data_IF_900350559643
#
_entry.id   IF_900350559643
#
_cell.length_a   1.000
_cell.length_b   1.000
_cell.length_c   1.000
_cell.angle_alpha   90.00
_cell.angle_beta   90.00
_cell.angle_gamma   90.00
#
_symmetry.space_group_name_H-M   'P 1'
#
loop_
_entity.id
_entity.type
_entity.pdbx_description
1 polymer ?
#
# COMPACT_ATOMS: atom_id res chain seq x y z
N UNK A 1 -34.41 -20.86 8.97
CA UNK A 1 -33.29 -20.98 10.19
C UNK A 1 -32.51 -21.94 9.80
N UNK A 2 -31.51 -21.50 8.49
CA UNK A 2 -30.86 -22.87 8.09
C UNK A 2 -29.99 -23.53 9.34
N UNK A 3 -30.36 -24.47 10.12
CA UNK A 3 -29.17 -24.92 11.16
C UNK A 3 -27.85 -25.03 10.66
N UNK A 4 -26.89 -23.84 10.64
CA UNK A 4 -25.43 -24.42 10.42
C UNK A 4 -24.67 -25.46 11.22
N UNK A 5 -24.98 -26.81 10.38
CA UNK A 5 -24.50 -27.87 10.94
C UNK A 5 -23.04 -27.46 10.74
N UNK A 6 -22.12 -27.88 11.41
CA UNK A 6 -20.47 -28.23 11.74
C UNK A 6 -20.24 -29.36 10.09
N UNK A 7 -19.45 -29.40 9.47
CA UNK A 7 -18.73 -30.19 8.20
C UNK A 7 -17.89 -31.63 9.26
N UNK A 8 -18.49 -32.62 8.60
CA UNK A 8 -17.40 -33.84 9.05
C UNK A 8 -16.21 -33.81 8.77
N UNK A 9 -15.53 -33.95 9.75
CA UNK A 9 -13.96 -34.53 9.15
C UNK A 9 -13.40 -34.96 7.49
N UNK A 10 -14.50 -35.88 6.70
CA UNK A 10 -14.36 -36.34 6.12
C UNK A 10 -14.70 -34.69 4.58
N UNK A 11 -15.87 -34.44 5.28
CA UNK A 11 -16.14 -33.60 4.59
C UNK A 11 -15.14 -31.99 4.36
N UNK A 12 -14.62 -31.68 5.60
CA UNK A 12 -13.37 -30.97 5.61
C UNK A 12 -12.19 -31.51 4.78
N UNK A 13 -11.87 -32.48 4.79
CA UNK A 13 -10.85 -33.29 3.91
C UNK A 13 -10.79 -32.84 2.73
N UNK A 14 -12.29 -33.24 2.15
CA UNK A 14 -12.44 -33.33 0.81
C UNK A 14 -12.31 -31.68 0.48
N UNK A 15 -13.11 -31.28 1.18
CA UNK A 15 -13.02 -29.22 1.01
C UNK A 15 -11.62 -28.79 0.79
N UNK A 16 -10.70 -29.31 1.81
CA UNK A 16 -9.43 -28.72 2.00
C UNK A 16 -8.56 -29.59 0.35
N UNK A 17 -8.79 -30.72 0.01
CA UNK A 17 -8.08 -31.56 -1.46
C UNK A 17 -8.91 -30.36 -2.35
N UNK A 18 -10.43 -29.99 -2.18
CA UNK A 18 -10.56 -29.26 -3.33
C UNK A 18 -10.13 -28.23 -3.36
N UNK A 19 -10.15 -27.44 -2.43
CA UNK A 19 -9.82 -25.70 -2.51
C UNK A 19 -7.85 -25.78 -2.57
N UNK A 20 -7.29 -26.62 -2.30
CA UNK A 20 -6.17 -26.74 -2.52
C UNK A 20 -5.75 -27.24 -4.17
N UNK A 21 -6.15 -27.99 -4.44
CA UNK A 21 -6.35 -28.31 -6.00
C UNK A 21 -6.83 -27.08 -7.32
N UNK A 22 -7.85 -26.92 -6.72
CA UNK A 22 -8.48 -25.45 -7.51
C UNK A 22 -7.48 -24.15 -7.35
N UNK A 23 -7.20 -23.94 -6.11
CA UNK A 23 -5.56 -22.70 -6.40
C UNK A 23 -4.75 -22.84 -6.54
N UNK A 24 -4.05 -24.27 -6.64
CA UNK A 24 -2.87 -24.53 -7.61
C UNK A 24 -3.21 -24.55 -9.21
N UNK A 25 -4.14 -24.96 -8.93
CA UNK A 25 -4.25 -24.77 -10.58
C UNK A 25 -4.66 -23.28 -11.33
N UNK A 26 -5.24 -22.61 -10.41
CA UNK A 26 -5.13 -20.75 -10.87
C UNK A 26 -4.27 -20.41 -10.98
N UNK A 27 -3.08 -20.70 -10.13
CA UNK A 27 -1.44 -20.68 -9.90
C UNK A 27 -0.41 -20.94 -10.93
N UNK A 28 -0.81 -22.12 -11.50
CA UNK A 28 -0.14 -22.98 -12.57
C UNK A 28 -0.34 -21.77 -13.71
N UNK A 29 -2.17 -21.54 -14.51
CA UNK A 29 -2.35 -20.90 -14.95
C UNK A 29 -2.25 -19.44 -14.92
N UNK A 30 -1.80 -18.51 -14.03
CA UNK A 30 -0.85 -17.76 -13.41
C UNK A 30 0.30 -17.52 -13.87
N UNK A 31 1.04 -18.68 -13.77
CA UNK A 31 1.92 -18.24 -14.19
C UNK A 31 3.03 -18.33 -15.47
N UNK A 32 1.85 -19.34 -16.12
CA UNK A 32 1.92 -19.33 -17.71
C UNK A 32 1.03 -18.50 -18.57
N UNK A 33 0.74 -16.94 -17.86
CA UNK A 33 -0.44 -16.19 -18.63
C UNK A 33 0.57 -15.09 -19.66
N UNK A 34 1.42 -15.36 -20.23
CA UNK A 34 2.12 -14.68 -21.43
C UNK A 34 2.73 -15.92 -22.41
N UNK A 35 2.41 -17.43 -21.87
CA UNK A 35 2.38 -18.08 -22.95
C UNK A 35 1.28 -18.73 -24.03
N UNK A 36 1.36 -18.57 -25.24
CA UNK A 36 0.64 -18.41 -26.52
C UNK A 36 -1.02 -19.27 -26.36
N UNK A 37 -0.65 -20.49 -25.69
CA UNK A 37 -1.75 -21.16 -25.26
C UNK A 37 -2.08 -21.16 -23.82
N UNK A 38 -2.08 -19.58 -22.96
CA UNK A 38 -1.90 -19.70 -21.84
C UNK A 38 -4.03 -19.87 -21.17
N UNK A 39 -4.05 -20.17 -20.45
CA UNK A 39 -5.50 -20.59 -20.04
C UNK A 39 -5.79 -18.95 -19.18
N UNK A 40 -5.41 -18.49 -18.63
CA UNK A 40 -5.81 -17.17 -18.01
C UNK A 40 -4.83 -16.15 -18.69
N UNK A 41 -4.82 -15.70 -20.05
CA UNK A 41 -4.15 -14.66 -20.49
C UNK A 41 -4.90 -13.18 -20.31
N UNK A 42 -6.15 -13.04 -20.03
CA UNK A 42 -6.20 -11.72 -19.43
C UNK A 42 -6.93 -11.61 -17.72
N UNK A 43 -6.94 -10.80 -17.24
CA UNK A 43 -7.38 -10.35 -16.16
C UNK A 43 -8.83 -10.87 -15.83
N UNK A 44 -9.33 -10.35 -16.63
CA UNK A 44 -11.07 -10.85 -16.80
C UNK A 44 -11.14 -12.38 -16.43
N UNK A 45 -10.55 -12.98 -17.44
CA UNK A 45 -9.97 -15.20 -17.14
C UNK A 45 -9.70 -14.90 -15.87
N UNK A 46 -8.67 -14.43 -15.39
CA UNK A 46 -8.51 -14.66 -13.68
C UNK A 46 -9.27 -14.02 -12.53
N UNK A 47 -9.75 -13.55 -12.71
CA UNK A 47 -10.51 -12.91 -11.85
C UNK A 47 -12.14 -14.05 -11.74
N UNK A 48 -12.74 -14.87 -13.19
CA UNK A 48 -13.42 -15.93 -13.19
C UNK A 48 -13.05 -17.05 -12.68
N UNK A 49 -11.72 -17.32 -12.41
CA UNK A 49 -11.54 -18.70 -11.80
C UNK A 49 -11.94 -18.39 -10.40
N UNK A 50 -11.79 -17.24 -9.39
CA UNK A 50 -11.83 -17.26 -7.98
C UNK A 50 -13.70 -17.38 -7.55
N UNK A 51 -14.69 -17.44 -8.70
CA UNK A 51 -15.83 -16.80 -7.82
C UNK A 51 -16.31 -18.40 -7.62
N UNK A 52 -15.80 -19.58 -8.19
CA UNK A 52 -16.33 -20.79 -7.40
C UNK A 52 -15.87 -20.82 -5.85
N UNK A 53 -14.79 -20.37 -5.97
CA UNK A 53 -13.98 -20.70 -4.67
C UNK A 53 -14.25 -19.70 -3.69
N UNK A 54 -14.65 -18.25 -3.75
CA UNK A 54 -15.35 -17.58 -2.87
C UNK A 54 -16.43 -17.92 -2.41
N UNK A 55 -17.58 -18.51 -3.51
CA UNK A 55 -18.74 -19.33 -2.87
C UNK A 55 -18.59 -21.04 -2.01
N UNK A 56 -17.95 -21.50 -2.20
CA UNK A 56 -17.67 -22.08 -1.42
C UNK A 56 -16.63 -22.15 -0.06
N UNK A 57 -16.12 -20.63 -0.04
CA UNK A 57 -15.45 -20.38 1.08
C UNK A 57 -15.87 -19.71 1.72
N UNK A 58 -17.46 -18.57 1.26
CA UNK A 58 -18.09 -17.93 1.90
C UNK A 58 -19.21 -18.47 2.55
N UNK A 59 -19.66 -20.21 1.70
CA UNK A 59 -20.39 -20.74 2.36
C UNK A 59 -20.10 -22.24 3.42
N UNK A 60 -18.93 -22.00 3.72
CA UNK A 60 -18.29 -22.78 4.85
C UNK A 60 -18.72 -22.07 6.17
N UNK A 61 -19.17 -23.08 6.79
CA UNK A 61 -19.89 -22.48 8.17
C UNK A 61 -18.79 -22.02 9.13
N UNK A 62 -19.25 -20.73 9.88
CA UNK A 62 -17.99 -20.15 10.88
C UNK A 62 -18.34 -21.26 12.09
N UNK A 63 -18.05 -22.57 13.04
CA UNK A 63 -18.46 -22.71 13.67
C UNK A 63 -17.48 -24.00 13.88
N UNK A 64 -16.68 -23.21 15.24
CA UNK A 64 -15.91 -24.63 15.17
C UNK A 64 -14.32 -24.68 15.13
N UNK A 65 -13.42 -26.02 14.33
CA UNK A 65 -12.81 -25.92 13.75
C UNK A 65 -12.95 -25.42 12.38
N UNK A 66 -14.19 -25.25 11.40
CA UNK A 66 -14.59 -24.96 10.29
C UNK A 66 -14.02 -23.62 9.83
N UNK A 67 -14.63 -22.66 11.36
CA UNK A 67 -14.41 -21.42 11.47
C UNK A 67 -12.79 -20.92 10.93
N UNK A 68 -11.94 -21.62 11.72
CA UNK A 68 -10.53 -21.23 10.54
C UNK A 68 -10.01 -21.86 9.63
N UNK A 69 -11.11 -22.79 9.24
CA UNK A 69 -10.43 -23.49 7.62
C UNK A 69 -11.25 -21.94 6.95
N UNK A 70 -12.40 -21.59 6.68
CA UNK A 70 -12.55 -20.20 6.13
C UNK A 70 -11.68 -19.03 6.40
N UNK A 71 -11.44 -18.64 7.60
CA UNK A 71 -10.09 -17.77 8.16
C UNK A 71 -8.89 -17.71 7.33
N UNK A 72 -8.64 -19.26 6.88
CA UNK A 72 -7.50 -18.95 6.53
C UNK A 72 -7.13 -19.92 4.41
N UNK A 73 -8.63 -19.70 4.04
CA UNK A 73 -8.70 -19.82 2.56
C UNK A 73 -9.09 -18.59 2.19
N UNK A 74 -10.01 -17.94 3.31
CA UNK A 74 -10.58 -16.53 2.71
C UNK A 74 -9.25 -15.45 2.86
N UNK A 75 -8.14 -15.85 3.74
CA UNK A 75 -6.71 -15.07 3.77
C UNK A 75 -6.00 -15.14 2.61
N UNK A 76 -6.06 -16.74 1.82
CA UNK A 76 -5.11 -16.96 1.10
C UNK A 76 -5.52 -16.68 -0.20
N UNK A 77 -6.95 -16.75 -0.33
CA UNK A 77 -7.65 -15.95 -1.67
C UNK A 77 -7.41 -14.37 -1.22
N UNK A 78 -7.52 -13.62 -0.57
CA UNK A 78 -7.37 -12.23 -0.87
C UNK A 78 -5.62 -12.07 -0.66
N UNK A 79 -5.13 -12.81 -0.61
CA UNK A 79 -3.26 -12.58 -0.90
C UNK A 79 -3.28 -12.73 -2.73
N UNK A 80 -3.58 -14.32 -3.25
CA UNK A 80 -3.12 -14.93 -4.30
C UNK A 80 -4.35 -13.75 -5.38
N UNK A 81 -5.41 -13.55 -4.49
CA UNK A 81 -5.88 -12.74 -5.87
C UNK A 81 -5.53 -11.47 -6.12
N UNK A 82 -4.58 -10.60 -4.77
CA UNK A 82 -4.36 -9.32 -5.08
C UNK A 82 -3.03 -9.27 -5.20
N UNK A 83 -2.63 -10.39 -5.50
CA UNK A 83 -0.94 -10.19 -5.99
C UNK A 83 -1.21 -10.99 -7.64
N UNK A 84 -1.97 -11.92 -7.49
CA UNK A 84 -2.14 -12.43 -9.13
C UNK A 84 -2.72 -10.87 -10.02
N UNK A 85 -3.55 -9.83 -9.75
CA UNK A 85 -4.03 -9.10 -10.36
C UNK A 85 -2.71 -7.86 -10.98
N UNK A 86 -1.86 -7.76 -9.70
CA UNK A 86 -0.70 -7.13 -9.80
C UNK A 86 0.27 -7.49 -11.70
N UNK A 87 -0.02 -9.18 -11.54
CA UNK A 87 0.41 -9.37 -13.12
C UNK A 87 -0.23 -9.52 -14.32
N UNK A 88 -0.93 -8.68 -14.42
CA UNK A 88 -2.05 -8.27 -15.60
C UNK A 88 -1.77 -6.68 -16.01
N UNK A 89 -1.83 -6.55 -16.93
CA UNK A 89 -2.02 -5.27 -17.95
C UNK A 89 -3.48 -4.93 -18.03
N UNK A 90 -4.12 -3.84 -18.11
CA UNK A 90 -5.39 -3.89 -18.76
C UNK A 90 -5.60 -3.76 -20.17
N UNK A 91 -4.07 -3.16 -20.74
CA UNK A 91 -4.17 -3.18 -21.77
C UNK A 91 -4.26 -4.37 -22.72
N UNK A 92 -3.59 -5.16 -22.23
CA UNK A 92 -3.46 -6.64 -22.67
C UNK A 92 -4.95 -7.42 -23.63
N UNK A 93 -5.87 -6.84 -22.61
CA UNK A 93 -7.22 -7.19 -22.91
C UNK A 93 -7.89 -6.49 -23.84
N UNK A 94 -8.07 -6.94 -25.25
CA UNK A 94 -9.21 -5.95 -26.51
C UNK A 94 -10.43 -6.24 -26.27
N UNK A 95 -10.83 -6.89 -25.45
CA UNK A 95 -12.66 -7.16 -25.29
C UNK A 95 -13.26 -6.28 -24.14
N UNK A 96 -11.88 -5.82 -23.24
CA UNK A 96 -12.53 -5.03 -21.87
C UNK A 96 -11.96 -3.87 -21.47
N UNK A 97 -12.61 -2.60 -21.53
CA UNK A 97 -11.93 -1.04 -21.40
C UNK A 97 -10.87 -1.09 -19.94
N UNK A 98 -10.04 -0.43 -20.47
CA UNK A 98 -9.02 -0.32 -18.94
C UNK A 98 -9.63 0.43 -17.60
N UNK A 99 -10.63 1.09 -17.69
CA UNK A 99 -12.12 1.44 -17.18
C UNK A 99 -12.75 0.49 -16.44
N UNK A 100 -13.03 -0.61 -17.05
CA UNK A 100 -13.94 -1.56 -16.64
C UNK A 100 -13.32 -2.66 -15.74
N UNK A 101 -12.46 -2.95 -16.30
CA UNK A 101 -11.38 -3.93 -15.15
C UNK A 101 -11.07 -3.16 -14.16
N UNK A 102 -10.79 -2.06 -13.94
CA UNK A 102 -10.23 -1.49 -13.05
C UNK A 102 -11.43 -1.68 -11.98
N UNK A 103 -12.86 -0.93 -12.13
CA UNK A 103 -13.88 -1.33 -11.65
C UNK A 103 -14.18 -2.98 -10.58
N UNK A 104 -14.00 -3.45 -12.05
CA UNK A 104 -14.59 -4.65 -11.88
C UNK A 104 -12.88 -4.80 -10.79
N UNK A 105 -12.16 -4.89 -10.46
CA UNK A 105 -11.22 -5.51 -9.28
C UNK A 105 -11.22 -4.16 -7.93
N UNK A 106 -12.30 -3.20 -8.28
CA UNK A 106 -12.76 -2.59 -6.76
C UNK A 106 -13.90 -3.45 -6.43
N UNK A 107 -15.00 -3.74 -7.51
CA UNK A 107 -15.57 -4.87 -7.00
C UNK A 107 -15.43 -6.37 -6.35
N UNK A 108 -14.05 -6.82 -6.34
CA UNK A 108 -13.67 -7.13 -6.15
C UNK A 108 -13.34 -7.39 -4.46
N UNK A 109 -12.23 -6.62 -4.17
CA UNK A 109 -11.54 -5.75 -3.53
C UNK A 109 -12.88 -5.51 -2.21
N UNK A 110 -13.91 -4.98 -2.59
CA UNK A 110 -15.09 -4.56 -2.21
C UNK A 110 -15.58 -5.84 -1.13
N UNK A 111 -15.85 -6.96 -1.98
CA UNK A 111 -16.68 -7.96 -2.05
C UNK A 111 -15.69 -8.51 -0.69
N UNK A 112 -14.64 -8.90 -0.84
CA UNK A 112 -13.36 -9.37 0.19
C UNK A 112 -13.51 -8.72 1.43
N UNK A 113 -13.65 -7.01 1.47
CA UNK A 113 -13.73 -6.33 2.73
C UNK A 113 -15.44 -6.37 3.10
N UNK A 114 -15.91 -6.21 2.58
CA UNK A 114 -17.44 -6.95 2.84
C UNK A 114 -17.61 -8.31 3.56
N UNK A 115 -16.62 -9.43 3.48
CA UNK A 115 -16.69 -11.02 4.00
C UNK A 115 -15.82 -10.93 5.40
N UNK A 116 -14.59 -9.82 5.07
CA UNK A 116 -13.61 -9.70 6.11
C UNK A 116 -14.51 -8.83 7.66
N UNK A 117 -14.94 -7.64 7.35
CA UNK A 117 -15.87 -6.85 7.99
C UNK A 117 -16.45 -7.78 8.65
N UNK A 118 -18.07 -8.69 7.90
CA UNK A 118 -18.90 -9.35 8.46
C UNK A 118 -18.09 -10.49 9.26
N UNK A 119 -17.03 -10.95 9.09
CA UNK A 119 -16.22 -12.30 9.66
C UNK A 119 -15.55 -11.45 11.20
N UNK A 120 -15.19 -10.20 11.09
CA UNK A 120 -14.43 -9.84 12.39
C UNK A 120 -15.74 -8.76 12.90
N UNK A 121 -16.36 -8.73 13.02
CA UNK A 121 -18.41 -8.26 13.71
C UNK A 121 -19.02 -9.56 13.91
N UNK A 122 -19.04 -10.89 13.59
CA UNK A 122 -19.31 -11.78 13.70
C UNK A 122 -20.67 -11.44 13.52
N UNK A 123 -21.07 -10.88 12.23
CA UNK A 123 -22.34 -10.87 11.99
C UNK A 123 -22.33 -12.33 10.46
N UNK A 124 -23.17 -12.85 10.66
CA UNK A 124 -23.93 -13.87 9.27
C UNK A 124 -24.12 -13.28 8.02
N UNK A 125 -23.19 -13.28 7.47
CA UNK A 125 -23.20 -12.65 5.42
C UNK A 125 -22.97 -13.51 4.68
N UNK A 126 -24.35 -13.62 3.46
CA UNK A 126 -24.38 -14.37 2.65
C UNK A 126 -23.67 -13.99 1.39
N UNK A 127 -22.76 -14.45 0.93
CA UNK A 127 -22.30 -14.20 -0.10
C UNK A 127 -23.69 -13.10 -1.52
N UNK A 128 -24.21 -13.54 -1.85
CA UNK A 128 -25.68 -12.80 -2.56
C UNK A 128 -25.30 -11.68 -1.98
N UNK A 129 -25.60 -11.45 -1.29
CA UNK A 129 -25.90 -9.97 -0.63
C UNK A 129 -24.86 -9.14 -0.65
N UNK A 130 -23.45 -9.59 -0.18
CA UNK A 130 -22.36 -8.96 -0.79
C UNK A 130 -21.88 -8.80 -2.13
N UNK A 131 -22.31 -9.59 -3.03
CA UNK A 131 -21.97 -9.68 -4.07
C UNK A 131 -22.94 -8.23 -4.83
N UNK A 132 -24.33 -8.81 -4.57
CA UNK A 132 -25.56 -7.13 -4.61
C UNK A 132 -24.79 -5.91 -4.09
N UNK A 133 -24.57 -5.76 -2.87
CA UNK A 133 -23.98 -4.93 -2.38
C UNK A 133 -22.70 -4.49 -2.84
N UNK A 134 -21.94 -5.06 -3.41
CA UNK A 134 -20.72 -4.63 -4.20
C UNK A 134 -21.33 -4.29 -6.00
N UNK A 135 -21.64 -5.05 -5.94
CA UNK A 135 -22.87 -4.70 -7.84
C UNK A 135 -23.05 -3.05 -7.91
N UNK A 136 -23.80 -3.16 -6.61
CA UNK A 136 -24.12 -1.48 -6.60
C UNK A 136 -23.20 -0.35 -6.73
N UNK A 137 -21.88 -0.53 -6.48
CA UNK A 137 -21.14 0.63 -6.04
C UNK A 137 -20.05 0.10 -7.01
N UNK A 138 -19.31 -1.06 -7.60
CA UNK A 138 -19.03 -1.22 -9.11
C UNK A 138 -18.62 -2.20 -10.23
N UNK A 139 -19.41 -1.64 -11.01
CA UNK A 139 -19.82 -2.51 -11.78
C UNK A 139 -18.98 -3.73 -12.16
N UNK A 140 -19.48 -4.92 -12.60
CA UNK A 140 -18.47 -6.21 -13.18
C UNK A 140 -18.28 -6.49 -14.60
N UNK A 141 -17.39 -6.63 -14.94
CA UNK A 141 -17.32 -7.05 -16.48
C UNK A 141 -18.35 -7.17 -17.72
N UNK A 142 -19.23 -8.02 -17.23
CA UNK A 142 -21.06 -8.49 -17.87
C UNK A 142 -21.57 -7.27 -17.67
N UNK A 143 -21.55 -6.24 -17.45
CA UNK A 143 -22.19 -5.22 -17.67
C UNK A 143 -21.98 -3.81 -18.25
N UNK A 144 -20.10 -4.01 -18.83
CA UNK A 144 -19.74 -3.19 -20.20
C UNK A 144 -21.25 -2.26 -20.79
N UNK A 145 -21.96 -2.67 -21.33
CA UNK A 145 -23.19 -2.50 -22.49
C UNK A 145 -23.88 -1.79 -21.61
N UNK A 146 -23.68 -1.65 -20.26
CA UNK A 146 -25.40 -0.88 -19.90
C UNK A 146 -24.36 0.26 -18.73
N UNK A 147 -23.74 0.88 -19.35
CA UNK A 147 -23.57 2.28 -19.22
C UNK A 147 -22.72 2.22 -17.41
N UNK A 148 -20.97 2.23 -17.64
CA UNK A 148 -20.41 2.40 -16.43
C UNK A 148 -19.97 3.63 -16.22
N UNK A 149 -21.13 4.66 -15.53
CA UNK A 149 -20.92 5.50 -15.10
C UNK A 149 -20.84 5.64 -13.43
N UNK A 150 -19.80 6.42 -13.22
CA UNK A 150 -19.19 6.23 -12.15
C UNK A 150 -20.71 7.02 -11.02
N UNK A 151 -21.59 6.50 -10.27
CA UNK A 151 -22.42 6.43 -9.76
C UNK A 151 -22.29 7.30 -8.63
N UNK A 152 -22.85 8.45 -7.73
CA UNK A 152 -22.62 8.92 -6.67
C UNK A 152 -22.72 7.84 -5.76
N UNK A 153 -22.84 6.54 -5.50
CA UNK A 153 -23.30 5.56 -4.38
C UNK A 153 -21.02 5.13 -3.93
N UNK A 154 -20.45 5.10 -5.38
CA UNK A 154 -19.57 4.80 -5.24
C UNK A 154 -18.41 5.75 -4.78
N UNK A 155 -18.55 6.97 -4.36
CA UNK A 155 -18.22 8.02 -3.83
C UNK A 155 -17.94 8.11 -2.56
N UNK A 156 -19.66 7.48 -2.20
CA UNK A 156 -20.03 7.33 -0.51
C UNK A 156 -18.73 6.17 -0.21
N UNK A 157 -18.69 6.81 1.33
CA UNK A 157 -17.58 5.27 2.69
C UNK A 157 -18.37 4.19 2.17
N UNK A 158 -17.78 2.74 2.07
CA UNK A 158 -18.29 1.85 2.81
C UNK A 158 -19.07 1.61 3.36
N UNK A 159 -21.06 0.93 3.14
CA UNK A 159 -21.89 0.81 4.29
C UNK A 159 -20.90 0.17 5.23
N UNK A 160 -21.75 0.19 6.95
CA UNK A 160 -21.59 -0.74 7.55
C UNK A 160 -21.99 -2.10 7.23
N UNK A 161 -21.51 -3.14 7.47
CA UNK A 161 -21.94 -4.18 7.76
C UNK A 161 -23.37 -4.62 8.86
N UNK A 162 -24.50 -4.45 8.64
CA UNK A 162 -25.71 -4.50 9.11
C UNK A 162 -25.94 -5.81 9.69
N UNK A 163 -26.24 -6.32 11.18
CA UNK A 163 -26.63 -7.46 11.53
C UNK A 163 -26.48 -7.88 12.84
N UNK A 164 -27.42 -8.79 13.06
CA UNK A 164 -27.27 -9.07 14.80
C UNK A 164 -25.99 -9.91 14.76
N UNK A 165 -25.05 -9.87 15.71
CA UNK A 165 -24.17 -10.34 16.11
C UNK A 165 -24.25 -11.91 16.05
N UNK A 166 -23.96 -12.95 15.97
CA UNK A 166 -24.06 -14.31 15.83
C UNK A 166 -23.25 -14.60 17.10
N UNK A 167 -22.91 -14.79 18.10
CA UNK A 167 -22.62 -15.63 19.36
C UNK A 167 -21.78 -16.83 19.23
N UNK A 168 -22.50 -17.56 18.12
CA UNK A 168 -21.87 -19.24 17.79
C UNK A 168 -20.53 -18.60 17.02
N UNK A 169 -20.39 -17.79 16.17
CA UNK A 169 -19.72 -17.45 15.37
C UNK A 169 -18.47 -16.78 16.14
N UNK A 170 -16.72 -17.68 16.57
CA UNK A 170 -16.15 -17.39 17.50
C UNK A 170 -15.40 -16.31 17.09
N UNK A 171 -14.61 -15.61 18.36
CA UNK A 171 -13.72 -14.19 18.25
C UNK A 171 -12.63 -14.35 17.42
N UNK A 172 -12.42 -13.16 16.45
CA UNK A 172 -11.28 -13.56 15.71
C UNK A 172 -9.72 -13.49 16.62
N UNK A 173 -8.80 -13.74 16.41
CA UNK A 173 -7.85 -14.31 17.61
C UNK A 173 -6.85 -12.99 17.53
N UNK A 174 -6.16 -12.09 18.48
CA UNK A 174 -5.66 -11.47 18.24
C UNK A 174 -4.19 -11.24 17.36
N UNK A 175 -3.56 -12.77 17.73
CA UNK A 175 -2.37 -12.72 16.26
C UNK A 175 -2.94 -13.03 14.84
N UNK A 176 -4.12 -13.24 14.10
CA UNK A 176 -4.48 -13.52 13.69
C UNK A 176 -5.33 -11.72 13.05
N UNK A 177 -5.90 -11.02 13.81
CA UNK A 177 -5.90 -9.95 13.55
C UNK A 177 -5.06 -8.67 13.28
N UNK A 178 -3.75 -9.24 13.95
CA UNK A 178 -2.45 -8.36 13.23
C UNK A 178 -2.38 -8.87 11.65
N UNK A 179 -1.87 -10.19 11.50
CA UNK A 179 -1.45 -10.88 10.39
C UNK A 179 -2.53 -10.45 9.21
N UNK A 180 -4.37 -10.05 9.36
CA UNK A 180 -4.63 -10.09 8.45
C UNK A 180 -4.69 -8.51 8.29
N UNK A 181 -4.78 -7.33 9.06
CA UNK A 181 -4.31 -6.38 9.16
C UNK A 181 -2.97 -6.09 7.76
N UNK A 182 -1.86 -7.13 8.28
CA UNK A 182 -0.67 -6.44 7.36
C UNK A 182 -1.27 -6.86 6.05
N UNK A 183 -1.58 -7.80 5.77
CA UNK A 183 -2.11 -8.51 4.63
C UNK A 183 -3.23 -7.97 3.77
N UNK A 184 -4.30 -6.61 4.72
CA UNK A 184 -5.39 -5.84 3.91
C UNK A 184 -4.47 -4.96 3.99
N UNK A 185 -3.61 -4.13 4.55
CA UNK A 185 -2.78 -3.08 4.29
C UNK A 185 -1.72 -3.81 2.98
N UNK A 186 -1.24 -4.58 2.73
CA UNK A 186 -0.07 -4.96 1.58
C UNK A 186 -1.09 -5.35 -0.20
N UNK A 187 -2.19 -5.82 0.14
CA UNK A 187 -2.92 -5.74 -0.73
C UNK A 187 -3.73 -4.41 -0.99
N UNK A 188 -4.34 -3.23 -0.34
CA UNK A 188 -4.24 -2.18 -0.07
C UNK A 188 -3.09 -1.29 -1.43
N UNK A 189 -2.32 -1.15 -0.44
CA UNK A 189 -1.19 -0.44 -1.34
C UNK A 189 -0.52 -1.23 -2.79
N UNK A 190 -0.69 -2.78 -2.85
CA UNK A 190 -0.39 -3.47 -3.98
C UNK A 190 -1.31 -2.86 -5.38
N UNK A 191 -2.83 -3.14 -4.90
CA UNK A 191 -3.79 -2.73 -5.58
C UNK A 191 -3.82 -1.33 -5.89
N UNK A 192 -3.83 0.15 -5.30
CA UNK A 192 -3.24 0.96 -5.23
C UNK A 192 -2.06 1.09 -6.38
N UNK A 193 -0.87 1.20 -6.20
CA UNK A 193 0.77 1.26 -7.22
C UNK A 193 -0.29 0.40 -8.32
N UNK A 194 -0.34 -0.70 -8.65
CA UNK A 194 -1.18 -1.18 -9.75
C UNK A 194 -1.87 -0.38 -9.86
N UNK A 195 -2.93 -0.13 -10.01
CA UNK A 195 -3.89 0.91 -10.46
C UNK A 195 -3.10 2.33 -11.28
N UNK A 196 -2.36 2.76 -10.66
CA UNK A 196 -1.45 3.88 -10.94
C UNK A 196 -0.58 3.86 -12.24
N UNK A 197 -0.15 2.50 -12.29
CA UNK A 197 1.19 2.02 -13.25
C UNK A 197 0.52 2.00 -14.19
N UNK A 198 -0.96 1.25 -14.19
CA UNK A 198 -1.69 1.21 -15.21
C UNK A 198 -2.92 2.46 -16.13
N UNK A 199 -2.70 3.10 -15.15
CA UNK A 199 -3.49 4.98 -15.59
C UNK A 199 -2.15 5.31 -15.83
N UNK A 200 -0.54 5.16 -15.76
CA UNK A 200 0.60 6.08 -16.55
C UNK A 200 1.15 7.05 -15.40
N UNK A 201 0.55 7.15 -14.21
CA UNK A 201 0.73 7.86 -13.70
C UNK A 201 1.94 7.50 -12.08
N UNK A 202 3.08 8.44 -11.70
CA UNK A 202 3.64 7.92 -10.80
C UNK A 202 2.50 8.06 -9.27
N UNK A 203 3.06 6.64 -8.61
CA UNK A 203 3.14 6.63 -7.35
C UNK A 203 3.28 7.69 -6.79
N UNK A 204 2.32 8.34 -5.48
CA UNK A 204 3.07 9.63 -4.70
C UNK A 204 3.85 8.90 -3.94
N UNK A 205 4.95 9.83 -3.46
CA UNK A 205 5.52 9.30 -2.39
C UNK A 205 5.46 8.66 -1.35
N UNK A 206 5.57 7.36 -1.12
CA UNK A 206 5.47 7.30 0.50
C UNK A 206 5.32 8.09 1.51
N UNK A 207 5.00 8.33 2.47
CA UNK A 207 5.37 9.95 3.28
C UNK A 207 5.81 8.73 4.10
N UNK A 208 7.34 8.42 3.71
CA UNK A 208 8.45 8.06 5.16
C UNK A 208 7.17 8.78 6.49
N UNK A 209 6.81 7.66 7.42
CA UNK A 209 6.83 8.37 8.45
C UNK A 209 7.67 9.45 8.90
N UNK A 210 7.67 10.42 9.19
CA UNK A 210 8.55 11.22 9.68
C UNK A 210 8.89 10.93 10.77
N UNK A 211 9.61 9.73 11.27
CA UNK A 211 10.24 9.62 12.31
C UNK A 211 10.67 10.68 12.84
N UNK A 212 9.54 11.11 14.20
CA UNK A 212 10.07 12.24 14.92
C UNK A 212 11.07 11.27 15.75
N UNK A 213 12.32 11.71 15.57
CA UNK A 213 13.22 11.76 16.33
C UNK A 213 12.84 12.77 17.28
N UNK A 214 12.19 12.68 18.31
CA UNK A 214 11.82 13.00 19.55
C UNK A 214 12.97 14.10 19.93
N UNK A 215 13.33 14.95 19.54
CA UNK A 215 14.58 16.15 19.61
C UNK A 215 14.63 16.53 21.08
N UNK A 216 15.46 15.81 22.09
CA UNK A 216 15.99 15.28 22.70
C UNK A 216 15.23 17.28 23.29
N UNK A 217 14.65 17.68 24.44
CA UNK A 217 14.26 18.72 24.97
C UNK A 217 15.73 19.48 25.29
N UNK A 218 16.01 20.94 24.07
CA UNK A 218 17.41 21.33 23.93
C UNK A 218 16.81 22.36 25.38
N UNK A 219 17.91 22.14 26.12
CA UNK A 219 17.71 23.49 27.49
C UNK A 219 17.09 24.89 26.80
N UNK A 220 16.29 25.52 27.49
CA UNK A 220 15.35 26.46 27.39
C UNK A 220 16.52 27.95 27.84
N UNK A 221 16.63 28.83 26.69
CA UNK A 221 17.50 29.54 27.12
C UNK A 221 17.26 30.34 28.72
N UNK A 222 17.76 30.52 29.71
CA UNK A 222 17.52 30.98 30.59
C UNK A 222 18.08 32.87 30.44
N UNK A 223 16.73 33.81 30.29
CA UNK A 223 17.05 34.62 30.48
C UNK A 223 17.11 35.66 32.08
N UNK A 224 18.71 35.80 31.96
CA UNK A 224 19.28 36.89 33.08
C UNK A 224 18.59 37.70 33.91
N UNK A 225 18.76 37.48 35.14
CA UNK A 225 18.72 38.65 36.38
C UNK A 225 19.13 38.60 37.21
N UNK A 226 20.08 39.82 37.47
CA UNK A 226 20.82 40.25 38.08
C UNK A 226 20.43 40.23 39.62
N UNK A 227 21.08 39.88 40.35
CA UNK A 227 20.98 40.08 42.06
C UNK A 227 22.23 39.55 42.94
N UNK A 228 23.03 39.91 43.41
CA UNK A 228 24.19 40.39 44.45
C UNK A 228 24.06 39.41 45.67
N UNK A 229 25.52 39.54 45.74
CA UNK A 229 26.15 39.54 47.14
C UNK A 229 25.61 38.12 48.09
N UNK A 230 27.39 37.11 48.26
CA UNK A 230 28.30 37.21 49.17
C UNK A 230 28.63 36.11 48.78
N UNK A 231 30.88 36.24 48.96
CA UNK A 231 31.56 34.92 49.51
C UNK A 231 31.35 34.81 51.15
N UNK A 232 32.06 33.42 50.97
CA UNK A 232 32.91 33.33 51.17
C UNK A 232 33.47 31.15 51.18
N UNK A 233 34.02 31.06 50.48
CA UNK A 233 35.41 30.04 51.04
C UNK A 233 35.44 28.99 51.62
N UNK A 234 35.70 27.13 51.09
CA UNK A 234 36.33 26.22 51.02
C UNK A 234 36.95 25.57 50.43
N UNK A 235 37.64 25.55 49.25
CA UNK A 235 39.31 25.07 49.50
C UNK A 235 39.50 23.36 49.47
N UNK A 236 39.95 22.95 48.43
CA UNK A 236 40.87 22.35 48.20
C UNK A 236 41.48 21.54 46.56
N UNK A 237 42.95 22.55 46.40
CA UNK A 237 44.13 21.55 46.06
C UNK A 237 43.57 20.49 45.08
N UNK A 238 44.05 20.61 43.78
CA UNK A 238 45.57 20.33 43.32
C UNK A 238 45.60 20.44 41.73
N UNK A 239 46.77 21.29 41.51
CA UNK A 239 48.28 21.45 41.48
C UNK A 239 48.76 20.50 40.31
N UNK A 240 49.00 20.99 39.27
CA UNK A 240 50.36 20.80 38.62
C UNK A 240 50.45 19.23 37.66
N UNK A 241 51.07 19.44 36.31
CA UNK A 241 51.94 20.27 35.81
C UNK A 241 52.12 20.24 34.55
N UNK A 242 52.86 21.37 33.59
CA UNK A 242 53.87 21.10 32.90
C UNK A 242 53.35 20.30 31.42
N UNK A 243 53.09 21.01 30.36
CA UNK A 243 54.60 21.85 29.60
C UNK A 243 55.95 21.41 28.58
N UNK A 244 55.79 20.96 27.10
CA UNK A 244 56.53 21.41 26.76
C UNK A 244 56.61 21.11 24.74
N UNK A 245 56.27 22.81 24.25
CA UNK A 245 56.63 23.10 23.57
C UNK A 245 57.84 22.34 22.51
N UNK A 246 57.45 22.88 21.27
CA UNK A 246 58.78 22.79 20.43
C UNK A 246 57.96 22.93 18.89
N UNK A 247 59.36 24.14 18.77
CA UNK A 247 58.72 24.59 17.44
C UNK A 247 59.36 24.14 16.25
N UNK A 248 58.76 24.53 14.76
CA UNK A 248 59.41 25.09 13.48
C UNK A 248 60.12 23.71 12.87
N UNK A 249 59.84 23.29 12.01
CA UNK A 249 60.35 22.91 10.36
C UNK A 249 59.73 23.01 9.15
N UNK A 250 59.70 24.09 8.46
CA UNK A 250 58.78 23.68 6.75
C UNK A 250 59.88 23.11 6.32
N UNK A 251 58.65 22.55 5.05
CA UNK A 251 59.39 21.51 3.80
C UNK A 251 57.96 21.49 3.17
N UNK A 252 57.88 21.23 1.98
CA UNK A 252 56.20 21.10 1.13
C UNK A 252 56.03 20.12 0.59
N UNK A 253 54.62 20.05 0.23
CA UNK A 253 54.13 19.31 -0.39
C UNK A 253 53.16 18.03 0.12
N UNK A 254 51.38 18.80 0.16
CA UNK A 254 50.98 17.87 -0.48
C UNK A 254 49.65 17.90 0.18
N UNK A 255 49.17 19.16 -0.88
CA UNK A 255 47.31 18.92 -0.69
C UNK A 255 46.58 18.16 -1.13
N UNK A 256 45.74 17.74 -0.19
CA UNK A 256 44.96 16.59 0.00
C UNK A 256 43.75 16.74 -0.92
N UNK A 257 43.42 15.46 -1.38
CA UNK A 257 41.98 15.27 -1.90
C UNK A 257 41.17 15.75 -1.72
N UNK A 258 40.95 16.13 -0.17
CA UNK A 258 39.97 17.12 0.49
C UNK A 258 40.00 18.38 0.29
N UNK A 259 41.01 18.99 0.15
CA UNK A 259 41.49 20.84 0.14
C UNK A 259 41.06 20.86 -1.25
N UNK A 260 40.74 19.83 -2.21
CA UNK A 260 40.40 20.27 -3.89
C UNK A 260 39.33 20.61 -3.66
N UNK A 261 38.63 18.99 -3.22
CA UNK A 261 37.08 19.18 -3.14
C UNK A 261 36.38 20.62 -2.79
N UNK A 262 36.94 20.87 -1.72
CA UNK A 262 36.89 22.15 -0.63
C UNK A 262 36.66 23.45 -1.54
N UNK A 263 37.62 23.32 -2.52
CA UNK A 263 38.08 24.79 -3.78
C UNK A 263 36.81 24.47 -4.84
N UNK A 264 36.73 23.39 -5.27
CA UNK A 264 35.37 22.55 -6.35
C UNK A 264 34.33 23.38 -5.46
N UNK A 265 33.88 23.23 -4.48
CA UNK A 265 32.44 23.75 -3.54
C UNK A 265 32.82 25.24 -3.67
N UNK A 266 33.64 25.41 -3.30
CA UNK A 266 33.70 27.13 -3.06
C UNK A 266 33.26 28.04 -4.56
N UNK A 267 33.71 27.35 -5.56
CA UNK A 267 33.54 27.88 -6.82
C UNK A 267 32.37 27.86 -7.37
N UNK A 268 31.99 26.57 -7.51
CA UNK A 268 30.19 26.07 -7.76
C UNK A 268 29.00 26.59 -7.22
N UNK A 269 29.52 27.73 -6.09
CA UNK A 269 28.57 28.01 -5.26
C UNK A 269 28.76 29.69 -5.10
N UNK A 270 30.21 29.88 -5.81
CA UNK A 270 30.18 31.67 -6.13
C UNK A 270 29.94 32.31 -7.38
N UNK A 271 29.43 31.11 -8.06
CA UNK A 271 28.97 31.79 -9.82
C UNK A 271 27.54 32.13 -8.76
N UNK A 272 27.46 34.08 -8.37
CA UNK A 272 26.77 34.42 -8.69
C UNK A 272 25.73 34.23 -10.20
N UNK A 273 24.76 33.62 -10.56
CA UNK A 273 23.81 34.14 -11.42
C UNK A 273 23.69 35.49 -11.64
N UNK A 274 24.37 36.11 -12.33
CA UNK A 274 23.30 37.84 -13.21
C UNK A 274 22.62 36.96 -13.91
N UNK A 275 21.52 37.48 -13.04
CA UNK A 275 19.92 37.35 -14.12
C UNK A 275 19.76 38.20 -15.19
N UNK A 276 20.87 39.27 -16.05
CA UNK A 276 20.56 39.95 -16.88
C UNK A 276 21.65 39.45 -17.75
N UNK A 277 22.47 38.78 -18.21
CA UNK A 277 23.55 38.65 -19.00
C UNK A 277 23.19 38.22 -20.62
N UNK A 278 22.77 38.79 -21.24
CA UNK A 278 22.36 39.04 -22.70
C UNK A 278 23.08 37.90 -23.86
N UNK A 279 22.58 37.08 -24.25
CA UNK A 279 23.50 36.44 -25.70
C UNK A 279 24.56 36.82 -25.80
N UNK A 280 25.21 35.76 -26.50
CA UNK A 280 26.31 35.54 -27.79
C UNK A 280 27.01 34.35 -27.58
N UNK A 281 27.44 33.34 -27.85
CA UNK A 281 28.26 33.07 -29.04
C UNK A 281 28.25 31.51 -29.07
N UNK A 282 27.66 31.24 -30.60
CA UNK A 282 27.67 30.01 -31.07
C UNK A 282 29.09 28.94 -30.70
N UNK A 283 28.77 27.99 -30.23
CA UNK A 283 29.44 26.63 -30.24
C UNK A 283 28.51 25.54 -30.74
N UNK A 284 28.25 25.29 -32.55
CA UNK A 284 28.31 24.40 -33.16
C UNK A 284 29.35 23.01 -32.69
N UNK A 285 28.89 22.23 -31.80
CA UNK A 285 29.64 20.61 -32.02
C UNK A 285 29.15 19.94 -30.68
N UNK A 286 28.02 19.99 -29.89
CA UNK A 286 27.46 19.31 -29.07
C UNK A 286 26.81 18.10 -29.14
N UNK A 287 26.54 17.18 -29.11
CA UNK A 287 25.29 16.24 -29.62
C UNK A 287 24.35 16.99 -28.50
N UNK A 288 23.16 16.49 -29.45
CA UNK A 288 22.04 17.18 -28.41
C UNK A 288 21.76 16.36 -26.95
N UNK A 289 21.93 17.37 -25.63
CA UNK A 289 21.58 16.69 -24.34
C UNK A 289 20.23 17.03 -24.55
N UNK A 290 19.64 15.58 -24.50
CA UNK A 290 18.14 15.06 -24.17
C UNK A 290 17.56 15.96 -23.13
N UNK A 291 17.47 16.82 -23.17
CA UNK A 291 16.35 17.48 -22.62
C UNK A 291 15.34 16.14 -22.00
N UNK A 292 14.97 16.44 -20.26
CA UNK A 292 14.26 15.27 -19.58
C UNK A 292 13.18 15.87 -20.45
N UNK A 293 12.31 15.00 -20.77
CA UNK A 293 11.20 14.24 -21.54
C UNK A 293 10.33 15.48 -20.60
N UNK A 294 8.98 15.87 -21.29
CA UNK A 294 8.15 16.41 -20.46
C UNK A 294 7.79 14.94 -20.24
N UNK A 295 7.08 15.00 -19.17
CA UNK A 295 5.77 14.02 -18.98
C UNK A 295 5.08 14.25 -19.81
N UNK A 296 4.59 13.05 -20.37
CA UNK A 296 3.09 13.41 -21.05
C UNK A 296 1.65 13.51 -20.68
N UNK A 297 1.27 14.43 -21.19
CA UNK A 297 0.20 15.05 -19.87
C UNK A 297 -0.38 13.80 -19.31
N UNK A 298 -1.16 13.32 -18.25
CA UNK A 298 -1.94 12.15 -18.32
C UNK A 298 -2.63 12.03 -18.96
N UNK A 299 -2.73 10.81 -19.68
CA UNK A 299 -3.80 10.34 -20.04
C UNK A 299 -5.57 10.44 -19.63
N UNK A 300 -5.51 10.52 -18.39
CA UNK A 300 -6.59 10.59 -17.33
C UNK A 300 -6.71 12.01 -17.14
N UNK A 301 -8.20 12.72 -16.66
CA UNK A 301 -7.92 14.12 -15.93
C UNK A 301 -8.48 14.16 -14.79
N UNK A 302 -7.53 14.92 -14.56
CA UNK A 302 -7.31 15.24 -12.73
C UNK A 302 -8.31 14.59 -11.62
N UNK A 303 -9.47 15.16 -12.25
CA UNK A 303 -10.96 14.28 -11.45
C UNK A 303 -11.18 12.94 -11.88
N UNK A 304 -10.61 12.68 -13.02
CA UNK A 304 -10.97 10.73 -12.53
C UNK A 304 -9.67 10.35 -12.00
N UNK A 305 -8.59 10.97 -11.97
CA UNK A 305 -7.49 10.30 -11.33
C UNK A 305 -7.76 10.51 -9.60
N UNK A 306 -8.29 11.77 -9.42
CA UNK A 306 -8.45 11.57 -7.70
C UNK A 306 -9.90 10.63 -7.58
N UNK A 307 -10.32 10.29 -8.02
CA UNK A 307 -11.90 9.56 -8.06
C UNK A 307 -10.72 7.70 -7.55
N UNK A 308 -9.94 7.69 -8.76
CA UNK A 308 -9.19 6.22 -9.00
C UNK A 308 -8.52 6.26 -7.81
N UNK A 309 -7.27 7.33 -6.91
CA UNK A 309 -6.76 7.41 -5.77
C UNK A 309 -7.76 6.90 -4.86
N UNK A 310 -8.94 7.83 -4.51
CA UNK A 310 -9.94 7.36 -3.75
C UNK A 310 -10.33 6.23 -3.00
N UNK A 311 -10.56 5.51 -4.54
CA UNK A 311 -11.71 4.28 -4.53
C UNK A 311 -10.68 3.41 -3.83
N UNK A 312 -9.30 3.29 -4.48
CA UNK A 312 -7.95 2.49 -4.21
C UNK A 312 -7.63 2.46 -3.10
N UNK A 313 -7.24 3.23 -2.84
CA UNK A 313 -6.45 3.93 -0.78
C UNK A 313 -7.68 3.64 -0.04
N UNK A 314 -9.37 3.48 -0.19
CA UNK A 314 -10.06 3.11 0.75
C UNK A 314 -10.80 1.67 0.30
N UNK A 315 -10.04 0.99 -0.52
CA UNK A 315 -10.13 -0.46 -1.03
C UNK A 315 -9.54 -1.23 0.58
N UNK A 316 -10.61 -2.53 1.21
CA UNK A 316 -10.18 -2.73 2.59
C UNK A 316 -10.80 -1.59 3.83
N UNK A 317 -11.00 -0.62 3.34
CA UNK A 317 -11.92 0.05 4.40
C UNK A 317 -12.01 -0.16 5.79
N UNK A 318 -13.30 -0.97 5.38
CA UNK A 318 -14.00 -1.52 6.46
C UNK A 318 -13.55 -2.45 7.77
N UNK A 319 -12.81 -3.01 6.88
CA UNK A 319 -12.05 -4.65 8.20
C UNK A 319 -10.87 -3.60 8.16
N UNK A 320 -9.87 -2.90 7.12
CA UNK A 320 -8.86 -1.88 8.94
C UNK A 320 -9.54 -0.99 9.47
N UNK A 321 -10.40 -0.32 9.62
CA UNK A 321 -11.28 0.02 10.71
C UNK A 321 -11.36 -0.48 12.12
N UNK A 322 -12.04 -1.86 11.78
CA UNK A 322 -12.66 -2.45 12.59
C UNK A 322 -11.30 -3.16 13.76
N UNK A 323 -10.13 -3.49 12.21
CA UNK A 323 -8.83 -3.60 13.42
C UNK A 323 -7.96 -2.80 13.72
N UNK A 324 -8.05 -1.45 14.05
CA UNK A 324 -7.31 -0.39 14.47
C UNK A 324 -8.01 -0.51 15.69
N UNK A 325 -9.63 -0.26 15.86
CA UNK A 325 -10.50 -0.28 16.78
C UNK A 325 -9.84 -0.39 18.54
N UNK A 326 -9.69 -1.70 18.42
CA UNK A 326 -9.43 -3.34 19.05
C UNK A 326 -8.07 -3.12 19.79
N UNK A 327 -6.95 -2.12 19.11
CA UNK A 327 -5.36 -2.27 20.18
C UNK A 327 -5.20 -1.10 20.81
N UNK A 328 -6.69 -0.75 20.97
CA UNK A 328 -6.53 0.64 22.19
C UNK A 328 -6.53 -0.01 23.75
#
# INVERSE_FOLDING_TARGET
MSQHRALSARQESRLVVYLDNAMLQIQRGYQKRNEASAQLPTLAAFLQQWVPLVEIISTTPLLGATAALRDTYLLRLTTELTEGVVGYSTKSDSEHTAKAQLLHVLYWADLLDQLWAARLQRVPQRLSDAQKSAKTRFPTLDMESESMRIDAESVRPPPIVHGAVDEQIPPYAQTDRVRLRDVLSQAEQQLFGWMRNELGVPQPPEQEEWGGELNEPGEAPEWGEDGAESVPEESDEIKEDTAENTEGEDTPEAATAADREHEHYADVFSKKLDPDEEEDEENEDDPPRKRARHAEPPSVSQEDLAYWDMQFARSFGRSLQDLRIESS
#
